data_IF_304047008399
#
_entry.id   IF_304047008399
#
_cell.length_a   1.000
_cell.length_b   1.000
_cell.length_c   1.000
_cell.angle_alpha   90.00
_cell.angle_beta   90.00
_cell.angle_gamma   90.00
#
_symmetry.space_group_name_H-M   'P 1'
#
loop_
_entity.id
_entity.type
_entity.pdbx_description
1 polymer ?
#
# COMPACT_ATOMS: atom_id res chain seq x y z
N UNK A 1 57.44 39.10 -43.17
CA UNK A 1 56.52 38.85 -43.36
C UNK A 1 56.08 36.84 -43.27
N UNK A 2 55.24 36.50 -42.45
CA UNK A 2 54.83 35.21 -42.78
C UNK A 2 54.13 34.53 -41.02
N UNK A 3 52.96 34.97 -41.02
CA UNK A 3 51.91 34.33 -40.17
C UNK A 3 51.49 33.09 -40.06
N UNK A 4 51.67 32.22 -38.55
CA UNK A 4 51.83 30.74 -38.48
C UNK A 4 50.11 31.05 -37.51
N UNK A 5 49.02 30.10 -38.63
CA UNK A 5 48.40 29.41 -38.33
C UNK A 5 48.20 28.86 -37.33
N UNK A 6 47.03 28.50 -35.95
CA UNK A 6 46.87 27.84 -35.42
C UNK A 6 45.79 27.21 -35.28
N UNK A 7 45.68 25.83 -35.43
CA UNK A 7 44.13 24.86 -34.96
C UNK A 7 43.63 25.62 -33.75
N UNK A 8 42.45 25.54 -33.94
CA UNK A 8 41.14 25.72 -32.87
C UNK A 8 40.74 24.19 -32.97
N UNK A 9 41.30 23.58 -31.62
CA UNK A 9 40.32 21.97 -31.05
C UNK A 9 38.61 22.38 -31.04
N UNK A 10 37.97 21.63 -31.42
CA UNK A 10 36.74 21.81 -31.13
C UNK A 10 36.56 20.66 -29.95
N UNK A 11 35.64 21.08 -28.61
CA UNK A 11 35.75 20.40 -28.05
C UNK A 11 33.98 19.88 -27.99
N UNK A 12 33.92 18.86 -28.09
CA UNK A 12 32.53 17.86 -28.18
C UNK A 12 32.05 18.02 -26.54
N UNK A 13 30.48 18.99 -26.72
CA UNK A 13 30.12 18.68 -25.03
C UNK A 13 29.47 17.60 -25.02
N UNK A 14 29.37 16.13 -24.40
CA UNK A 14 28.59 15.70 -24.23
C UNK A 14 27.85 15.42 -23.04
N UNK A 15 26.36 15.89 -23.79
CA UNK A 15 25.12 16.18 -23.02
C UNK A 15 24.83 15.17 -22.27
N UNK A 16 25.27 14.77 -20.97
CA UNK A 16 24.55 13.43 -20.06
C UNK A 16 23.12 13.74 -19.88
N UNK A 17 22.26 13.33 -20.55
CA UNK A 17 20.93 12.94 -20.83
C UNK A 17 20.75 12.47 -18.75
N UNK A 18 20.63 13.31 -17.98
CA UNK A 18 20.76 12.38 -16.50
C UNK A 18 18.87 11.94 -15.85
N UNK A 19 19.13 10.68 -16.26
CA UNK A 19 17.37 9.81 -16.24
C UNK A 19 17.57 10.10 -14.38
N UNK A 20 16.93 10.75 -14.37
CA UNK A 20 16.22 10.85 -12.63
C UNK A 20 15.50 9.96 -12.68
N UNK A 21 16.05 9.15 -12.06
CA UNK A 21 14.94 7.45 -11.69
C UNK A 21 13.56 8.28 -10.66
N UNK A 22 12.67 7.85 -11.25
CA UNK A 22 11.54 8.71 -10.89
C UNK A 22 11.10 8.50 -9.49
N UNK A 23 11.37 8.39 -8.25
CA UNK A 23 10.37 8.26 -7.35
C UNK A 23 9.21 9.42 -7.59
N UNK A 24 8.39 8.24 -7.27
CA UNK A 24 7.13 9.37 -7.40
C UNK A 24 6.60 9.92 -6.65
N UNK A 25 6.70 11.20 -6.38
CA UNK A 25 6.16 11.80 -5.17
C UNK A 25 5.05 11.04 -4.15
N UNK A 26 5.50 10.61 -3.35
CA UNK A 26 4.03 10.14 -2.71
C UNK A 26 3.58 11.35 -2.16
N UNK A 27 1.56 10.97 -2.81
CA UNK A 27 0.78 12.28 -2.40
C UNK A 27 0.85 12.32 -0.95
N UNK A 28 1.50 13.60 -0.64
CA UNK A 28 1.75 14.65 0.49
C UNK A 28 0.91 15.54 1.08
N UNK A 29 -0.11 15.45 0.70
CA UNK A 29 -1.21 16.06 1.58
C UNK A 29 -1.61 16.06 2.87
N UNK A 30 -2.20 16.76 3.59
CA UNK A 30 -2.43 16.85 4.65
C UNK A 30 -2.78 15.70 5.18
N UNK A 31 -2.44 15.37 6.51
CA UNK A 31 -2.46 14.05 7.45
C UNK A 31 -4.32 14.38 7.78
N UNK A 32 -4.80 13.10 7.94
CA UNK A 32 -6.19 13.14 8.47
C UNK A 32 -6.62 12.69 9.63
N UNK A 33 -7.07 12.87 10.75
CA UNK A 33 -7.28 12.30 11.93
C UNK A 33 -8.08 10.93 11.87
N UNK A 34 -8.09 9.48 12.39
CA UNK A 34 -8.69 8.84 12.53
C UNK A 34 -8.44 8.15 13.85
N UNK A 35 -9.72 7.79 14.34
CA UNK A 35 -10.27 6.97 15.34
C UNK A 35 -10.26 5.08 15.06
N UNK A 36 -9.49 4.37 15.75
CA UNK A 36 -9.74 2.92 15.58
C UNK A 36 -11.31 2.46 16.09
N UNK A 37 -12.16 1.88 15.17
CA UNK A 37 -13.35 1.45 15.89
C UNK A 37 -12.54 -0.03 16.17
N UNK A 38 -12.53 -0.74 15.14
CA UNK A 38 -11.98 -2.56 15.50
C UNK A 38 -10.44 -2.93 15.11
N UNK A 39 -10.04 -3.77 15.41
CA UNK A 39 -9.14 -4.34 14.65
C UNK A 39 -8.38 -5.40 15.65
N UNK A 40 -8.08 -6.65 14.44
CA UNK A 40 -8.24 -8.00 15.31
C UNK A 40 -7.45 -9.18 13.63
N UNK A 41 -7.18 -9.85 14.27
CA UNK A 41 -6.93 -11.28 13.14
C UNK A 41 -8.26 -12.17 12.87
N UNK A 42 -9.72 -11.76 13.40
CA UNK A 42 -10.72 -12.47 13.56
C UNK A 42 -11.60 -11.64 12.71
N UNK A 43 -11.92 -12.01 11.39
CA UNK A 43 -13.65 -11.72 10.50
C UNK A 43 -14.02 -12.36 10.04
N UNK A 44 -15.49 -12.79 9.90
CA UNK A 44 -16.04 -13.27 8.88
C UNK A 44 -16.33 -12.81 7.74
N UNK A 45 -15.59 -11.87 7.24
CA UNK A 45 -15.40 -11.43 5.71
C UNK A 45 -14.23 -12.63 5.22
N UNK A 46 -14.54 -13.40 4.40
CA UNK A 46 -13.62 -14.07 3.37
C UNK A 46 -12.80 -13.12 2.62
N UNK A 47 -13.44 -12.66 1.84
CA UNK A 47 -13.16 -11.95 0.59
C UNK A 47 -11.87 -10.64 0.75
N UNK A 48 -10.88 -10.54 0.28
CA UNK A 48 -10.28 -9.46 0.75
C UNK A 48 -10.94 -7.96 0.58
N UNK A 49 -10.98 -7.04 1.33
CA UNK A 49 -12.15 -5.89 0.55
C UNK A 49 -11.52 -5.07 1.14
N UNK A 50 -11.50 -3.09 0.64
CA UNK A 50 -11.49 -2.33 1.00
C UNK A 50 -12.52 -1.05 0.88
N UNK A 51 -12.77 -0.78 1.50
CA UNK A 51 -14.53 -0.23 1.60
C UNK A 51 -14.73 1.15 2.28
N UNK A 52 -15.15 1.93 1.95
CA UNK A 52 -16.08 3.30 1.96
C UNK A 52 -17.14 3.26 2.66
N UNK A 53 -17.62 3.48 4.05
CA UNK A 53 -19.30 3.60 4.09
C UNK A 53 -18.80 4.79 4.78
N UNK A 54 -20.16 5.54 3.94
CA UNK A 54 -20.57 7.00 4.12
C UNK A 54 -22.15 7.07 4.91
N UNK A 55 -22.90 5.78 5.39
CA UNK A 55 -23.97 6.16 5.82
C UNK A 55 -23.87 4.81 6.88
N UNK A 56 -25.21 4.54 7.59
CA UNK A 56 -25.77 3.98 8.61
C UNK A 56 -26.20 2.63 8.41
N UNK A 57 -26.97 2.59 7.51
CA UNK A 57 -26.91 1.08 6.98
C UNK A 57 -26.46 0.53 6.19
N UNK A 58 -24.98 0.89 5.69
CA UNK A 58 -24.07 0.15 5.08
C UNK A 58 -22.93 -0.65 5.89
N UNK A 59 -23.08 0.59 7.34
CA UNK A 59 -22.21 0.21 8.11
C UNK A 59 -22.86 -0.74 8.95
N UNK A 60 -23.75 -0.78 9.06
CA UNK A 60 -24.75 -1.90 10.16
C UNK A 60 -24.53 -3.48 9.24
N UNK A 61 -24.87 -3.20 7.89
CA UNK A 61 -24.72 -4.38 7.00
C UNK A 61 -23.42 -4.91 7.40
N UNK A 62 -22.24 -4.05 6.98
CA UNK A 62 -20.82 -5.06 6.72
C UNK A 62 -20.57 -5.06 8.14
N UNK A 63 -21.04 -4.34 9.70
CA UNK A 63 -20.39 -4.92 10.99
C UNK A 63 -20.85 -6.42 11.10
N UNK A 64 -22.31 -6.66 10.84
CA UNK A 64 -22.65 -7.66 11.27
C UNK A 64 -22.37 -9.14 10.09
N UNK A 65 -22.09 -8.85 8.66
CA UNK A 65 -21.08 -9.79 8.04
C UNK A 65 -19.55 -10.03 9.14
N UNK A 66 -19.01 -8.63 9.39
CA UNK A 66 -17.80 -8.94 10.02
C UNK A 66 -18.23 -9.79 11.60
N UNK A 67 -18.57 -9.54 12.15
CA UNK A 67 -18.87 -9.73 13.81
C UNK A 67 -19.72 -11.04 13.88
N UNK A 68 -20.46 -10.60 12.71
CA UNK A 68 -21.38 -12.39 12.75
C UNK A 68 -22.80 -12.80 13.34
N UNK A 69 -23.73 -13.20 13.31
CA UNK A 69 -24.97 -13.46 14.50
C UNK A 69 -24.58 -13.90 15.65
N UNK A 70 -25.14 -13.18 16.34
CA UNK A 70 -25.44 -13.08 18.04
C UNK A 70 -24.01 -12.01 18.22
N UNK A 71 -23.35 -11.71 17.38
CA UNK A 71 -22.24 -10.37 17.63
C UNK A 71 -22.55 -9.21 18.38
N UNK A 72 -21.33 -8.49 18.48
CA UNK A 72 -21.96 -7.19 19.38
C UNK A 72 -22.21 -6.19 18.44
N UNK A 73 -23.54 -5.37 18.76
CA UNK A 73 -24.02 -4.65 17.57
C UNK A 73 -23.23 -3.50 16.61
N UNK A 74 -23.19 -3.07 16.14
CA UNK A 74 -22.26 -1.86 15.39
C UNK A 74 -22.32 -0.69 16.00
N UNK A 75 -20.55 -0.21 16.28
CA UNK A 75 -20.78 0.82 17.39
C UNK A 75 -21.21 1.89 16.35
N UNK A 76 -21.70 3.26 16.92
CA UNK A 76 -22.28 4.43 17.12
C UNK A 76 -21.29 4.97 16.14
N UNK A 77 -21.81 5.45 14.85
CA UNK A 77 -20.62 6.76 13.78
C UNK A 77 -21.85 7.45 13.65
N UNK A 78 -21.22 8.72 13.59
CA UNK A 78 -21.78 10.36 13.43
C UNK A 78 -21.43 10.77 11.54
N UNK A 79 -22.63 10.00 10.66
CA UNK A 79 -22.11 9.71 9.42
C UNK A 79 -22.24 11.28 8.60
N UNK A 80 -22.79 12.43 9.53
CA UNK A 80 -22.80 13.73 8.89
C UNK A 80 -21.17 14.40 9.07
N UNK A 81 -20.39 13.78 10.18
CA UNK A 81 -19.21 14.41 9.87
C UNK A 81 -18.03 13.23 9.69
N UNK A 82 -18.13 12.36 9.64
CA UNK A 82 -17.41 10.68 9.61
C UNK A 82 -17.86 10.02 8.38
N UNK A 83 -16.58 8.71 8.33
CA UNK A 83 -16.69 7.70 7.49
C UNK A 83 -16.30 7.01 8.20
N UNK A 84 -16.75 5.47 7.83
CA UNK A 84 -15.82 4.12 8.30
C UNK A 84 -14.91 3.76 7.24
N UNK A 85 -13.87 3.59 6.98
CA UNK A 85 -12.76 3.15 5.98
C UNK A 85 -12.57 1.77 6.70
N UNK A 86 -12.92 0.61 5.90
CA UNK A 86 -12.39 -1.02 6.37
C UNK A 86 -11.84 -1.57 5.35
N UNK A 87 -11.01 -2.26 6.23
CA UNK A 87 -9.92 -3.00 5.39
C UNK A 87 -9.80 -4.31 5.98
N UNK A 88 -10.18 -5.10 4.73
CA UNK A 88 -10.12 -6.99 5.35
C UNK A 88 -9.03 -7.53 4.48
N UNK A 89 -8.22 -8.19 5.09
CA UNK A 89 -6.86 -8.79 4.40
C UNK A 89 -7.53 -10.54 4.09
N UNK A 90 -8.98 -10.44 3.82
CA UNK A 90 -9.82 -11.77 3.69
C UNK A 90 -8.65 -13.19 4.75
N UNK A 91 -9.79 -14.39 3.75
CA UNK A 91 -9.07 -15.87 4.62
C UNK A 91 -7.45 -15.79 4.11
N UNK A 92 -6.87 -15.87 4.77
CA UNK A 92 -5.29 -16.26 5.02
C UNK A 92 -5.21 -17.78 5.79
N UNK A 93 -4.00 -18.57 5.10
CA UNK A 93 -3.48 -20.15 5.67
C UNK A 93 -3.13 -19.87 7.29
N UNK A 94 -2.61 -18.22 7.42
CA UNK A 94 -2.29 -17.99 9.04
C UNK A 94 -3.07 -17.44 9.74
N UNK A 95 -2.30 -16.75 10.25
CA UNK A 95 -3.45 -15.44 11.38
C UNK A 95 -2.65 -13.89 10.77
N UNK A 96 -3.51 -13.26 9.75
CA UNK A 96 -3.77 -11.88 9.27
C UNK A 96 -3.89 -10.55 10.09
N UNK A 97 -3.22 -9.97 10.39
CA UNK A 97 -3.56 -8.83 11.09
C UNK A 97 -3.24 -7.60 9.88
N UNK A 98 -4.16 -6.63 10.14
CA UNK A 98 -4.41 -4.92 9.27
C UNK A 98 -4.29 -4.25 9.95
N UNK A 99 -3.16 -3.01 9.99
CA UNK A 99 -3.12 -1.92 10.92
C UNK A 99 -2.99 -0.77 9.26
N UNK A 100 -4.10 0.10 9.41
CA UNK A 100 -4.21 1.28 9.16
C UNK A 100 -3.12 2.29 10.01
N UNK A 101 -2.10 2.72 9.19
CA UNK A 101 -0.27 3.45 9.67
C UNK A 101 -0.93 4.98 9.58
N UNK A 102 -1.46 5.72 8.27
CA UNK A 102 -1.93 6.89 8.13
C UNK A 102 -2.65 7.17 6.83
N UNK A 103 -3.57 8.12 7.19
CA UNK A 103 -4.37 8.64 5.82
C UNK A 103 -4.39 9.95 5.52
N UNK A 104 -4.33 10.10 4.45
CA UNK A 104 -3.40 11.80 4.04
C UNK A 104 -4.54 12.16 2.62
N UNK A 105 -4.82 13.27 2.63
CA UNK A 105 -5.60 13.96 1.93
C UNK A 105 -5.28 14.28 0.84
N UNK A 106 -5.50 13.52 -0.45
CA UNK A 106 -4.99 13.41 -1.92
C UNK A 106 -5.95 14.59 -2.73
N UNK A 107 -5.28 15.61 -4.03
CA UNK A 107 -6.14 16.15 -4.52
C UNK A 107 -7.64 15.90 -4.80
N UNK A 108 -7.95 14.85 -5.11
CA UNK A 108 -8.97 13.94 -5.46
C UNK A 108 -9.65 12.86 -4.16
N UNK A 109 -8.99 12.38 -3.36
CA UNK A 109 -9.15 11.09 -2.65
C UNK A 109 -8.09 10.91 -1.37
N UNK A 110 -8.85 10.15 -0.48
CA UNK A 110 -8.28 9.89 0.76
C UNK A 110 -7.06 8.92 0.41
N UNK A 111 -5.72 9.00 0.40
CA UNK A 111 -4.87 7.73 0.39
C UNK A 111 -4.84 7.31 1.92
N UNK A 112 -4.68 5.87 1.95
CA UNK A 112 -4.71 4.91 3.41
C UNK A 112 -3.49 4.19 2.96
N UNK A 113 -2.72 4.23 3.69
CA UNK A 113 -1.34 3.61 4.14
C UNK A 113 -1.67 2.40 4.80
N UNK A 114 -1.37 1.44 4.89
CA UNK A 114 -1.69 0.08 5.46
C UNK A 114 -0.92 -0.91 5.51
N UNK A 115 -1.01 -1.80 6.41
CA UNK A 115 0.04 -2.94 6.52
C UNK A 115 -1.23 -4.38 6.87
N UNK A 116 -0.27 -5.72 6.53
CA UNK A 116 -1.05 -6.89 6.49
C UNK A 116 0.01 -7.50 7.53
N UNK A 117 -0.28 -7.97 8.19
CA UNK A 117 0.76 -8.65 8.68
C UNK A 117 0.55 -10.34 8.75
N UNK A 118 0.92 -11.01 8.46
CA UNK A 118 0.25 -12.59 8.03
C UNK A 118 1.68 -13.48 9.05
N UNK A 119 0.93 -14.24 10.09
CA UNK A 119 1.64 -14.68 10.56
C UNK A 119 1.34 -16.45 10.79
N UNK A 120 2.07 -17.01 9.67
CA UNK A 120 1.70 -18.14 9.01
C UNK A 120 2.55 -19.48 9.72
N UNK A 121 2.03 -20.11 10.55
CA UNK A 121 2.59 -21.29 11.31
C UNK A 121 3.31 -22.04 10.59
N UNK A 122 4.75 -21.64 10.11
CA UNK A 122 5.48 -22.73 9.54
C UNK A 122 5.72 -23.73 9.84
N UNK A 123 5.19 -25.01 9.38
CA UNK A 123 5.88 -26.14 10.03
C UNK A 123 7.31 -26.71 9.69
N UNK A 124 7.76 -26.55 11.45
CA UNK A 124 9.08 -26.54 10.92
C UNK A 124 9.63 -27.62 9.58
N UNK A 125 9.82 -27.13 8.91
CA UNK A 125 10.42 -27.79 6.98
C UNK A 125 11.90 -27.04 7.33
N UNK A 126 13.11 -27.67 7.29
CA UNK A 126 14.08 -27.61 7.68
C UNK A 126 14.35 -26.54 6.34
N UNK A 127 13.79 -26.41 5.29
CA UNK A 127 14.37 -25.88 3.97
C UNK A 127 13.78 -25.34 3.00
N UNK A 128 13.13 -24.13 2.31
CA UNK A 128 13.01 -23.58 1.26
C UNK A 128 13.99 -23.25 0.57
N UNK A 129 14.26 -23.69 -0.08
CA UNK A 129 15.52 -23.41 -1.19
C UNK A 129 14.68 -22.63 -2.47
N UNK A 130 14.87 -21.46 -2.73
CA UNK A 130 14.05 -21.05 -4.23
C UNK A 130 15.64 -21.31 -4.93
N UNK A 131 15.54 -22.11 -6.16
CA UNK A 131 16.51 -21.62 -7.09
C UNK A 131 16.47 -21.13 -8.09
N UNK A 132 16.58 -20.35 -8.81
CA UNK A 132 16.08 -19.21 -9.40
C UNK A 132 16.91 -19.43 -10.50
N UNK A 133 17.20 -20.01 -11.73
CA UNK A 133 17.70 -20.00 -13.16
C UNK A 133 17.57 -18.77 -13.68
N UNK A 134 18.66 -18.08 -14.22
CA UNK A 134 18.70 -17.51 -15.05
C UNK A 134 19.12 -17.43 -16.47
N UNK A 135 18.18 -17.08 -17.51
CA UNK A 135 18.62 -17.36 -19.05
C UNK A 135 19.18 -16.73 -19.34
N UNK A 136 20.44 -16.08 -19.44
CA UNK A 136 20.75 -15.09 -20.28
C UNK A 136 22.62 -15.20 -20.39
N UNK A 137 23.18 -15.71 -21.34
CA UNK A 137 24.75 -15.81 -21.39
C UNK A 137 25.22 -14.42 -21.30
N UNK A 138 26.36 -14.44 -20.54
CA UNK A 138 27.19 -13.09 -20.31
C UNK A 138 27.45 -13.01 -21.53
N UNK A 139 27.44 -11.74 -22.56
CA UNK A 139 28.26 -11.37 -23.62
C UNK A 139 29.82 -11.24 -23.46
N UNK A 140 30.41 -11.82 -24.27
CA UNK A 140 31.86 -11.88 -24.38
C UNK A 140 32.49 -9.99 -24.36
#
# INVERSE_FOLDING_TARGET
>A
MIRKTRLAGVCLAVLFVATAAGASPMPSGPAVPFVRIAAGAVSRVQAPAQLVIRDDAGWRALWRRHAGPGGPPAPAVGFDQQMVIAIFAGQSPGRATVRVAKITRGPDALVVWYTIREIVKVARSPLRVTFTRITTPPVL
#
